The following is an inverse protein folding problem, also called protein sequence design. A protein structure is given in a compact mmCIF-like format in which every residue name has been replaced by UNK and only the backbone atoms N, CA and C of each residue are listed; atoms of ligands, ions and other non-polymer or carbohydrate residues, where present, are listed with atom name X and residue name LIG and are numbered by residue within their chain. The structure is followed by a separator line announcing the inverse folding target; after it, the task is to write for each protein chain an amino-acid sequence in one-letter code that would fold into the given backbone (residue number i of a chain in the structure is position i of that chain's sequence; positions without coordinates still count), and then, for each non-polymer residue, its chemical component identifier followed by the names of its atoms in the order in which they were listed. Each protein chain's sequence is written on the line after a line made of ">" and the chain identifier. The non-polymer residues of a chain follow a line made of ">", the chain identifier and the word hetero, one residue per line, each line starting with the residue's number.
data_IF_304943975917
#
_entry.id   IF_304943975917
#
_cell.length_a   1.000
_cell.length_b   1.000
_cell.length_c   1.000
_cell.angle_alpha   90.00
_cell.angle_beta   90.00
_cell.angle_gamma   90.00
#
_symmetry.space_group_name_H-M   'P 1'
#
loop_
_entity.id
_entity.type
_entity.pdbx_description
1 polymer ?
#
# COMPACT_ATOMS: atom_id res chain seq x y z
N UNK A 1 -22.80 2.42 -4.52
CA UNK A 1 -21.51 3.32 -4.94
C UNK A 1 -21.34 4.23 -4.39
N UNK A 2 -22.38 5.15 -3.77
CA UNK A 2 -22.04 5.75 -3.09
C UNK A 2 -21.45 5.69 -1.57
N UNK A 3 -21.73 4.72 -0.93
CA UNK A 3 -21.40 4.42 0.58
C UNK A 3 -19.60 4.24 0.38
N UNK A 4 -18.81 4.14 -0.90
CA UNK A 4 -17.39 3.46 -0.75
C UNK A 4 -16.81 4.60 -1.71
N UNK A 5 -17.54 5.93 -1.58
CA UNK A 5 -16.54 7.19 -1.95
C UNK A 5 -17.10 8.08 -0.62
N UNK A 6 -17.54 7.30 0.05
CA UNK A 6 -18.20 8.14 1.44
C UNK A 6 -17.05 8.33 2.29
N UNK A 7 -16.63 9.44 2.56
CA UNK A 7 -15.31 9.85 4.01
C UNK A 7 -15.81 10.96 4.31
N UNK A 8 -15.62 10.76 5.79
CA UNK A 8 -15.43 11.59 7.03
C UNK A 8 -14.75 13.39 6.57
N UNK A 9 -15.23 14.37 6.46
CA UNK A 9 -13.73 15.40 6.49
C UNK A 9 -12.58 15.47 7.69
N UNK A 10 -12.04 15.19 7.58
CA UNK A 10 -11.20 14.79 8.95
C UNK A 10 -9.92 14.93 8.72
N UNK A 11 -8.80 15.66 9.26
CA UNK A 11 -7.38 15.82 9.29
C UNK A 11 -6.55 14.59 9.51
N UNK A 12 -6.91 14.07 10.41
CA UNK A 12 -6.16 12.67 11.26
C UNK A 12 -5.91 12.11 9.74
N UNK A 13 -7.03 11.40 9.06
CA UNK A 13 -7.04 10.65 8.18
C UNK A 13 -6.67 11.15 6.94
N UNK A 14 -6.31 12.67 6.76
CA UNK A 14 -5.81 13.16 5.34
C UNK A 14 -3.91 12.91 5.78
N UNK A 15 -3.55 12.64 7.28
CA UNK A 15 -2.49 12.93 7.45
C UNK A 15 -1.90 12.00 7.45
N UNK A 16 -2.30 10.45 7.15
CA UNK A 16 -2.56 9.04 7.88
C UNK A 16 -2.56 8.55 5.73
N UNK A 17 -2.99 9.10 5.37
CA UNK A 17 -3.18 9.11 3.56
C UNK A 17 -2.13 9.25 3.15
N UNK A 18 -1.46 10.81 3.69
CA UNK A 18 -0.40 11.45 2.68
C UNK A 18 0.94 10.62 3.17
N UNK A 19 0.75 10.12 4.79
CA UNK A 19 2.06 9.63 5.15
C UNK A 19 2.16 8.02 4.23
N UNK A 20 0.98 7.43 4.42
CA UNK A 20 1.25 5.72 4.04
C UNK A 20 1.53 5.86 2.41
N UNK A 21 1.10 6.45 1.83
CA UNK A 21 1.02 6.96 0.23
C UNK A 21 2.58 7.66 0.13
N UNK A 22 3.11 8.23 0.51
CA UNK A 22 4.40 8.69 0.57
C UNK A 22 5.55 7.71 0.59
N UNK A 23 5.03 7.07 1.58
CA UNK A 23 5.90 6.18 2.32
C UNK A 23 6.44 4.55 1.04
N UNK A 24 4.87 4.28 0.74
CA UNK A 24 4.89 3.10 -0.12
C UNK A 24 5.13 3.36 -1.94
N UNK A 25 5.20 4.91 -2.11
CA UNK A 25 5.47 5.23 -3.54
C UNK A 25 6.97 4.75 -3.65
N UNK A 26 7.80 4.86 -3.17
CA UNK A 26 9.12 4.36 -3.54
C UNK A 26 9.18 2.85 -3.61
N UNK A 27 8.49 2.95 -2.68
CA UNK A 27 8.45 0.70 -2.90
C UNK A 27 7.88 -0.16 -3.96
N UNK A 28 6.96 0.89 -4.55
CA UNK A 28 6.16 0.57 -6.17
C UNK A 28 6.60 0.92 -6.80
N UNK A 29 7.89 2.07 -6.63
CA UNK A 29 8.33 2.13 -7.75
C UNK A 29 9.73 1.73 -7.89
N UNK A 30 10.40 1.26 -7.21
CA UNK A 30 11.40 0.47 -7.09
C UNK A 30 11.25 -1.40 -8.07
N UNK A 31 9.78 -1.42 -7.42
CA UNK A 31 9.12 -2.69 -8.63
C UNK A 31 9.00 -2.58 -9.61
N UNK A 32 8.43 -1.12 -10.10
CA UNK A 32 7.91 -1.23 -11.79
C UNK A 32 9.17 -0.71 -12.31
N UNK A 33 9.60 0.56 -11.97
CA UNK A 33 10.21 1.73 -12.82
C UNK A 33 11.96 1.37 -12.24
N UNK A 34 12.11 0.62 -11.18
CA UNK A 34 13.95 0.40 -10.99
C UNK A 34 14.52 1.32 -10.40
N UNK A 35 13.29 2.56 -9.88
CA UNK A 35 14.15 3.80 -9.22
C UNK A 35 14.05 3.43 -7.57
N UNK A 36 14.94 4.33 -7.56
CA UNK A 36 15.18 4.19 -5.21
C UNK A 36 16.25 2.98 -5.70
N UNK A 37 16.76 2.80 -6.49
CA UNK A 37 17.79 1.51 -6.49
C UNK A 37 16.95 -0.10 -6.36
N UNK A 38 16.05 0.33 -6.96
CA UNK A 38 14.97 -0.97 -7.61
C UNK A 38 15.82 -1.76 -8.07
N UNK A 39 14.98 -2.98 -8.33
CA UNK A 39 14.99 -3.88 -9.43
C UNK A 39 14.54 -3.84 -10.84
N UNK A 40 13.24 -3.24 -10.25
CA UNK A 40 12.63 -2.69 -11.86
C UNK A 40 11.72 -4.07 -11.86
N UNK A 41 10.64 -4.01 -12.74
CA UNK A 41 9.70 -5.23 -13.53
C UNK A 41 10.01 -6.22 -13.68
N UNK A 42 11.12 -6.85 -14.47
CA UNK A 42 11.36 -7.80 -15.08
C UNK A 42 11.80 -8.97 -13.80
N UNK A 43 13.01 -8.13 -13.43
CA UNK A 43 13.94 -8.79 -12.33
C UNK A 43 12.81 -9.19 -11.26
N UNK A 44 12.00 -7.98 -10.49
CA UNK A 44 11.28 -8.12 -9.63
C UNK A 44 10.19 -9.72 -9.83
N UNK A 45 9.63 -9.50 -11.04
CA UNK A 45 8.81 -10.67 -11.19
C UNK A 45 9.89 -12.52 -11.18
N UNK A 46 10.48 -11.95 -11.88
CA UNK A 46 11.52 -12.83 -11.43
C UNK A 46 11.70 -13.96 -10.36
N UNK A 47 12.28 -12.72 -9.48
CA UNK A 47 12.69 -13.02 -8.22
C UNK A 47 11.17 -13.63 -7.26
N UNK A 48 10.15 -12.85 -7.46
CA UNK A 48 8.92 -13.61 -7.17
C UNK A 48 8.36 -14.84 -7.55
N UNK A 49 8.56 -15.22 -8.89
CA UNK A 49 8.22 -16.46 -9.53
C UNK A 49 9.50 -17.43 -9.49
N UNK A 50 10.64 -17.06 -9.18
CA UNK A 50 11.57 -18.17 -9.27
C UNK A 50 11.49 -18.69 -7.52
N UNK A 51 12.17 -17.81 -6.74
CA UNK A 51 12.22 -17.39 -5.84
C UNK A 51 11.15 -18.06 -4.55
N UNK A 52 10.03 -16.92 -4.84
CA UNK A 52 8.60 -17.15 -3.37
C UNK A 52 8.09 -18.29 -4.38
N UNK A 53 8.11 -18.81 -5.48
CA UNK A 53 6.59 -19.14 -6.41
C UNK A 53 5.57 -18.63 -6.26
N UNK A 54 5.45 -17.87 -6.66
CA UNK A 54 4.23 -16.40 -6.25
C UNK A 54 3.94 -16.84 -8.31
N UNK A 55 2.55 -17.04 -8.19
CA UNK A 55 1.93 -16.43 -9.98
C UNK A 55 2.08 -15.40 -10.22
N UNK A 56 2.80 -15.27 -11.84
CA UNK A 56 3.37 -13.90 -12.06
C UNK A 56 2.30 -12.53 -12.05
N UNK A 57 0.52 -13.04 -12.74
CA UNK A 57 -0.44 -12.35 -12.43
C UNK A 57 -0.43 -11.95 -11.08
N UNK A 58 -0.35 -12.09 -9.84
CA UNK A 58 -0.39 -12.50 -8.50
C UNK A 58 0.64 -10.86 -7.92
N UNK A 59 2.03 -11.56 -8.54
CA UNK A 59 2.99 -10.51 -8.38
C UNK A 59 2.73 -9.19 -9.12
N UNK A 60 2.34 -9.06 -10.68
CA UNK A 60 1.80 -7.50 -11.26
C UNK A 60 0.81 -6.72 -10.42
N UNK A 61 -0.21 -7.57 -9.71
CA UNK A 61 -0.94 -7.22 -8.87
C UNK A 61 -0.61 -6.29 -7.63
N UNK A 62 0.33 -7.05 -6.89
CA UNK A 62 1.33 -6.28 -5.95
C UNK A 62 1.97 -4.95 -6.56
N UNK A 63 3.01 -5.29 -7.84
CA UNK A 63 3.52 -4.30 -8.33
C UNK A 63 2.49 -3.01 -8.45
N UNK A 64 1.47 -3.00 -9.56
CA UNK A 64 0.75 -2.06 -9.68
C UNK A 64 0.01 -1.39 -8.53
N UNK A 65 -0.60 -2.53 -7.82
CA UNK A 65 -1.19 -1.85 -6.16
C UNK A 65 -0.46 -1.30 -5.81
N UNK A 66 0.86 -1.54 -5.19
CA UNK A 66 2.18 -0.52 -4.84
C UNK A 66 2.55 0.88 -5.20
N UNK A 67 2.93 1.00 -6.69
CA UNK A 67 3.19 1.77 -7.32
C UNK A 67 1.89 2.69 -7.93
N UNK A 68 0.64 2.65 -8.37
CA UNK A 68 -0.25 3.08 -9.14
C UNK A 68 -1.43 3.42 -7.86
N UNK A 69 -1.69 2.50 -6.98
CA UNK A 69 -2.09 2.79 -5.35
C UNK A 69 -1.77 3.49 -4.80
N UNK A 70 -0.64 3.71 -4.77
CA UNK A 70 0.00 5.03 -3.93
C UNK A 70 -0.12 6.20 -4.15
N UNK A 71 -0.05 6.42 -5.78
CA UNK A 71 -0.19 7.25 -6.75
C UNK A 71 -1.93 7.47 -6.26
N UNK A 72 -3.01 6.51 -6.13
CA UNK A 72 -3.91 7.10 -5.79
C UNK A 72 -4.36 7.17 -4.46
N UNK A 73 -3.37 6.37 -3.70
CA UNK A 73 -3.77 7.10 -2.23
C UNK A 73 -3.72 8.46 -1.88
N UNK A 74 -2.24 9.15 -2.56
CA UNK A 74 -1.98 10.65 -1.76
C UNK A 74 -3.44 11.65 -2.63
N UNK A 75 -3.84 10.86 -3.49
CA UNK A 75 -5.11 11.68 -4.04
C UNK A 75 -6.26 11.55 -2.84
N UNK A 76 -6.09 10.39 -2.50
CA UNK A 76 -7.80 10.15 -1.77
C UNK A 76 -8.57 9.65 -3.16
N UNK A 77 -8.59 9.18 -3.85
CA UNK A 77 -8.92 8.22 -4.74
C UNK A 77 -9.43 6.43 -4.85
N UNK A 78 -10.51 6.49 -4.70
CA UNK A 78 -10.54 4.73 -4.22
C UNK A 78 -10.20 4.24 -3.36
N UNK A 79 -9.78 5.05 -2.08
CA UNK A 79 -9.05 5.09 -0.84
C UNK A 79 -9.37 3.42 -0.20
N UNK A 80 -10.45 3.20 0.04
CA UNK A 80 -11.23 1.73 0.54
C UNK A 80 -10.51 0.90 0.03
N UNK A 81 -10.34 0.88 -1.40
CA UNK A 81 -10.02 -0.31 -1.89
C UNK A 81 -8.90 -0.44 -1.85
N UNK A 82 -7.53 1.08 -2.37
CA UNK A 82 -6.45 0.79 -2.02
C UNK A 82 -5.72 0.53 -1.09
N UNK A 83 -7.01 0.55 0.07
CA UNK A 83 -6.29 0.61 1.51
C UNK A 83 -6.40 -0.93 1.96
N UNK A 84 -7.48 -1.75 1.43
CA UNK A 84 -7.55 -3.29 1.29
C UNK A 84 -6.57 -3.98 0.67
N UNK A 85 -6.18 -3.48 -0.60
CA UNK A 85 -4.89 -3.72 -1.41
C UNK A 85 -3.79 -3.93 -0.60
N UNK A 86 -3.36 -2.92 0.43
CA UNK A 86 -2.35 -2.55 0.95
C UNK A 86 -1.87 -3.84 2.21
N UNK A 87 -3.28 -3.83 2.85
CA UNK A 87 -3.26 -4.89 3.64
C UNK A 87 -3.19 -6.04 3.74
N UNK A 88 -3.65 -6.75 2.28
CA UNK A 88 -3.32 -7.84 1.53
C UNK A 88 -1.71 -7.70 1.16
N UNK A 89 -1.11 -7.14 0.83
CA UNK A 89 0.09 -6.94 0.12
C UNK A 89 1.17 -7.41 1.43
N UNK A 90 0.50 -6.28 2.69
CA UNK A 90 1.34 -6.19 3.43
C UNK A 90 1.39 -7.71 4.37
N UNK A 91 -0.27 -8.22 4.50
CA UNK A 91 -0.21 -9.69 5.16
C UNK A 91 0.73 -10.59 4.05
N UNK A 92 0.66 -10.89 2.41
CA UNK A 92 1.60 -11.69 1.78
C UNK A 92 2.98 -10.83 2.19
N UNK A 93 3.10 -10.68 2.47
CA UNK A 93 4.82 -9.94 2.34
C UNK A 93 5.47 -10.55 4.14
N UNK A 94 4.50 -10.52 4.89
CA UNK A 94 4.43 -10.62 6.13
C UNK A 94 4.44 -12.73 5.83
N UNK A 95 3.88 -12.93 5.34
CA UNK A 95 3.89 -14.41 5.66
C UNK A 95 5.22 -14.77 4.67
N UNK A 96 4.97 -14.49 3.38
CA UNK A 96 6.34 -15.13 2.16
C UNK A 96 7.51 -14.78 2.58
N UNK A 97 8.23 -13.85 3.26
CA UNK A 97 9.49 -12.76 3.70
C UNK A 97 9.69 -12.62 4.73
N UNK A 98 9.18 -12.04 5.75
CA UNK A 98 9.50 -11.11 6.43
C UNK A 98 9.36 -12.07 7.93
N UNK A 99 8.26 -13.34 8.10
CA UNK A 99 7.46 -13.90 9.40
C UNK A 99 8.70 -14.23 9.85
N UNK A 100 9.78 -15.33 9.21
CA UNK A 100 10.79 -16.18 10.16
C UNK A 100 12.23 -15.28 10.39
N UNK A 101 11.92 -14.04 9.53
CA UNK A 101 12.94 -12.95 10.35
C UNK A 101 12.76 -12.68 11.74
N UNK A 102 11.54 -13.07 12.50
CA UNK A 102 10.83 -12.10 13.60
C UNK A 102 10.48 -10.39 13.34
N UNK A 103 10.36 -10.09 14.50
CA UNK A 103 9.22 -8.86 14.63
C UNK A 103 10.09 -7.72 14.22
N UNK A 104 11.07 -7.39 15.28
CA UNK A 104 12.25 -6.42 14.72
C UNK A 104 12.33 -5.74 13.40
N UNK A 105 12.38 -4.94 12.88
CA UNK A 105 13.39 -4.47 11.79
C UNK A 105 15.18 -4.52 11.88
N UNK A 106 15.87 -4.83 10.53
CA UNK A 106 16.96 -5.37 10.50
C UNK A 106 18.07 -3.86 10.54
N UNK A 107 17.51 -2.85 11.30
CA UNK A 107 18.53 -1.27 10.67
C UNK A 107 19.02 -1.50 11.32
N UNK A 108 20.30 -2.10 12.17
CA UNK A 108 21.62 -2.56 12.46
C UNK A 108 22.04 -3.40 11.79
N UNK A 109 21.55 -4.22 10.43
CA UNK A 109 22.07 -5.53 10.12
C UNK A 109 22.24 -6.82 10.86
N UNK A 110 22.02 -6.81 11.76
CA UNK A 110 22.37 -8.10 12.86
C UNK A 110 21.15 -8.99 12.94
N UNK A 111 20.06 -8.96 12.29
CA UNK A 111 19.42 -10.09 11.69
C UNK A 111 19.64 -10.78 10.29
N UNK A 112 19.07 -11.73 9.54
CA UNK A 112 19.36 -12.30 8.60
C UNK A 112 18.59 -11.51 7.37
N UNK A 113 17.18 -11.11 7.99
CA UNK A 113 16.73 -10.37 7.38
C UNK A 113 15.67 -9.04 7.93
N UNK A 114 15.20 -8.31 7.01
CA UNK A 114 13.98 -7.42 7.98
C UNK A 114 12.73 -8.08 8.49
N UNK A 115 12.73 -7.39 9.71
CA UNK A 115 11.22 -8.41 10.60
C UNK A 115 9.98 -7.76 10.20
N UNK A 116 8.91 -7.75 10.54
CA UNK A 116 7.88 -7.88 9.88
C UNK A 116 6.78 -6.08 10.57
N UNK A 117 7.49 -5.49 11.85
CA UNK A 117 7.27 -4.84 12.44
C UNK A 117 6.70 -2.97 11.40
N UNK A 118 7.45 -2.69 10.50
CA UNK A 118 6.94 -1.51 10.00
C UNK A 118 5.87 -2.46 8.20
N UNK A 119 5.23 -3.85 8.75
CA UNK A 119 4.06 -3.81 7.82
C UNK A 119 2.75 -4.00 8.90
N UNK A 120 2.89 -4.16 9.89
CA UNK A 120 2.26 -3.82 11.24
C UNK A 120 1.21 -2.62 11.18
N UNK A 121 2.17 -1.74 10.76
CA UNK A 121 2.02 -0.22 10.82
C UNK A 121 1.15 0.59 9.96
N UNK A 122 1.64 0.06 8.60
CA UNK A 122 1.00 0.05 7.50
C UNK A 122 0.05 -0.59 6.95
N UNK A 123 -0.36 -1.74 8.03
CA UNK A 123 -1.60 -2.59 7.85
C UNK A 123 -2.71 -1.71 8.87
N UNK A 124 -2.37 -1.31 10.09
CA UNK A 124 -3.09 -0.23 11.03
C UNK A 124 -3.48 1.00 10.72
N UNK A 125 -2.39 1.99 9.40
CA UNK A 125 -3.06 3.07 8.86
C UNK A 125 -3.68 2.98 8.06
N UNK A 126 -3.95 1.70 6.96
CA UNK A 126 -4.40 1.43 5.68
C UNK A 126 -5.98 0.92 6.85
N UNK A 127 -5.92 0.20 7.25
CA UNK A 127 -7.63 -0.32 8.26
C UNK A 127 -7.86 1.21 8.56
N UNK A 128 -7.46 1.99 9.47
CA UNK A 128 -8.04 3.78 9.42
C UNK A 128 -8.20 4.01 8.29
N UNK A 129 -7.92 4.40 7.32
CA UNK A 129 -8.08 4.80 6.29
C UNK A 129 -9.70 3.57 5.34
N UNK A 130 -9.36 2.39 5.58
CA UNK A 130 -10.35 1.33 5.19
C UNK A 130 -11.82 1.59 6.17
N UNK A 131 -11.53 2.38 7.27
CA UNK A 131 -12.89 1.93 8.05
C UNK A 131 -13.03 3.84 7.62
N UNK A 132 -12.23 4.57 7.76
CA UNK A 132 -13.26 6.28 8.02
C UNK A 132 -13.12 7.11 6.37
N UNK A 133 -12.25 6.32 5.54
CA UNK A 133 -12.65 6.49 4.33
C UNK A 133 -10.85 7.76 3.41
N UNK A 134 -11.35 8.51 2.58
CA UNK A 134 -10.11 9.33 2.32
C UNK A 134 -9.74 10.29 3.05
N UNK A 135 -10.61 11.01 3.96
CA UNK A 135 -10.45 12.18 4.76
C UNK A 135 -10.70 13.00 3.94
N UNK A 136 -10.04 14.30 4.72
CA UNK A 136 -9.99 15.34 4.09
C UNK A 136 -8.99 15.56 2.53
N UNK A 137 -9.82 16.69 2.05
CA UNK A 137 -9.13 16.77 0.21
C UNK A 137 -8.89 15.49 -0.63
N UNK A 138 -10.06 14.51 -0.32
CA UNK A 138 -9.47 13.33 -0.92
C UNK A 138 -10.70 13.58 -2.28
N UNK A 139 -10.24 12.76 -3.13
CA UNK A 139 -10.94 13.25 -4.71
C UNK A 139 -12.22 11.92 -4.17
N UNK A 140 -12.48 11.22 -3.30
CA UNK A 140 -13.47 9.66 -2.87
C UNK A 140 -14.51 11.10 -2.62
N UNK A 141 -14.11 12.04 -1.37
CA UNK A 141 -14.49 13.29 -1.00
C UNK A 141 -15.64 13.96 -2.09
N UNK A 142 -14.97 14.70 -3.26
CA UNK A 142 -15.74 15.42 -4.16
C UNK A 142 -16.44 14.81 -5.28
N UNK A 143 -16.24 13.36 -5.08
CA UNK A 143 -16.93 12.21 -6.03
C UNK A 143 -18.79 12.22 -5.20
N UNK A 144 -18.24 12.07 -3.84
CA UNK A 144 -19.58 11.91 -2.93
C UNK A 144 -20.01 13.13 -2.92
N UNK A 145 -19.54 14.85 -3.13
CA UNK A 145 -20.32 15.66 -2.94
C UNK A 145 -21.22 15.72 -4.22
N UNK A 146 -20.55 15.45 -5.84
CA UNK A 146 -21.23 15.74 -6.54
C UNK A 146 -22.05 14.76 -6.84
N UNK A 147 -22.52 13.44 -6.35
CA UNK A 147 -23.50 12.67 -6.43
C UNK A 147 -24.61 13.37 -5.55
N UNK A 148 -24.26 14.20 -4.44
CA UNK A 148 -25.12 14.28 -3.94
C UNK A 148 -25.63 15.70 -4.45
N UNK A 149 -25.55 16.52 -5.40
CA UNK A 149 -25.65 17.49 -6.09
C UNK A 149 -26.76 17.01 -7.57
N UNK A 150 -27.07 15.92 -7.45
CA UNK A 150 -27.71 15.39 -8.45
C UNK A 150 -28.84 14.79 -8.07
#
# INVERSE_FOLDING_TARGET
>A
MKAFFSTTDSWPLLIVRIGIGAVLLPHGFQKLLGWFGGFGWGPTIGFFSQSLHVPVFLTMLVILGESLGSVAMLMGFMTRFVATGYILIMLGAIDLVHWNNGFFMNWFGKQHGEGFEYHLLVIAMAASLLVGGGGKWSVDGAIAQNMDRR
#
